data_IF_199600550267
#
_entry.id   IF_199600550267
#
_cell.length_a   1.000
_cell.length_b   1.000
_cell.length_c   1.000
_cell.angle_alpha   90.00
_cell.angle_beta   90.00
_cell.angle_gamma   90.00
#
_symmetry.space_group_name_H-M   'P 1'
#
loop_
_entity.id
_entity.type
_entity.pdbx_description
1 polymer ?
#
# COMPACT_ATOMS: atom_id res chain seq x y z
N UNK A 1 -32.28 -8.71 -46.33
CA UNK A 1 -31.90 -7.28 -44.96
C UNK A 1 -31.01 -6.99 -44.73
N UNK A 2 -30.38 -6.41 -44.65
CA UNK A 2 -29.01 -5.32 -44.83
C UNK A 2 -28.28 -5.08 -43.42
N UNK A 3 -27.07 -5.15 -43.74
CA UNK A 3 -25.85 -5.10 -42.31
C UNK A 3 -26.18 -3.88 -41.80
N UNK A 4 -24.80 -3.90 -40.83
CA UNK A 4 -24.22 -2.79 -40.00
C UNK A 4 -24.56 -3.10 -38.59
N UNK A 5 -24.04 -2.90 -37.48
CA UNK A 5 -22.55 -2.44 -37.63
C UNK A 5 -21.69 -2.61 -36.32
N UNK A 6 -20.86 -3.42 -36.18
CA UNK A 6 -19.77 -3.42 -34.94
C UNK A 6 -19.27 -1.81 -34.63
N UNK A 7 -19.51 -1.47 -33.80
CA UNK A 7 -18.53 0.10 -33.07
C UNK A 7 -17.13 -0.75 -32.30
N UNK A 8 -16.12 0.22 -33.30
CA UNK A 8 -15.05 -0.10 -32.76
C UNK A 8 -14.63 0.65 -31.26
N UNK A 9 -13.28 -0.47 -31.03
CA UNK A 9 -12.82 0.22 -29.78
C UNK A 9 -11.89 1.30 -30.15
N UNK A 10 -11.47 2.28 -29.41
CA UNK A 10 -10.63 2.63 -29.83
C UNK A 10 -9.22 2.66 -28.62
N UNK A 11 -7.77 2.94 -29.44
CA UNK A 11 -6.49 3.52 -28.77
C UNK A 11 -5.86 2.19 -28.03
N UNK A 12 -4.65 1.66 -28.37
CA UNK A 12 -3.99 1.27 -27.67
C UNK A 12 -2.91 2.68 -27.53
N UNK A 13 -2.51 3.04 -26.47
CA UNK A 13 -1.43 3.85 -26.49
C UNK A 13 0.43 3.15 -26.58
N UNK A 14 1.15 3.46 -27.59
CA UNK A 14 2.52 2.65 -27.70
C UNK A 14 3.35 2.34 -26.65
N UNK A 15 4.03 1.53 -26.79
CA UNK A 15 5.08 1.07 -25.87
C UNK A 15 6.29 2.31 -25.71
N UNK A 16 7.21 2.55 -24.52
CA UNK A 16 8.43 2.73 -24.55
C UNK A 16 8.62 1.69 -23.33
N UNK A 17 9.24 0.40 -23.89
CA UNK A 17 10.12 -0.89 -23.69
C UNK A 17 11.09 -0.39 -22.91
N UNK A 18 11.20 -0.48 -21.59
CA UNK A 18 12.08 -0.75 -20.54
C UNK A 18 12.44 -1.68 -20.37
N UNK A 19 13.47 -2.78 -21.01
CA UNK A 19 13.87 -3.75 -20.75
C UNK A 19 14.94 -3.78 -19.68
N UNK A 20 13.62 -4.56 -18.48
CA UNK A 20 14.10 -5.28 -17.55
C UNK A 20 15.03 -6.20 -17.49
N UNK A 21 16.75 -5.99 -17.33
CA UNK A 21 17.17 -7.33 -17.36
C UNK A 21 17.16 -8.09 -16.17
N UNK A 22 16.63 -9.55 -16.27
CA UNK A 22 16.41 -10.58 -15.45
C UNK A 22 17.39 -11.14 -15.08
N UNK A 23 18.22 -10.54 -13.87
CA UNK A 23 19.30 -11.48 -13.67
C UNK A 23 19.17 -12.15 -12.88
N UNK A 24 19.49 -13.38 -13.62
CA UNK A 24 19.26 -14.84 -12.60
C UNK A 24 20.45 -15.18 -11.53
N UNK A 25 20.58 -14.55 -10.31
CA UNK A 25 21.69 -15.00 -9.29
C UNK A 25 21.25 -15.07 -8.20
N UNK A 26 21.16 -16.01 -7.77
CA UNK A 26 21.35 -16.84 -5.85
C UNK A 26 20.10 -16.61 -4.85
N UNK A 27 19.84 -17.45 -4.59
CA UNK A 27 19.30 -17.53 -3.03
C UNK A 27 20.03 -16.65 -2.01
N UNK A 28 19.76 -15.60 -1.26
CA UNK A 28 20.22 -15.26 -0.38
C UNK A 28 19.06 -14.77 0.75
N UNK A 29 18.80 -15.40 1.55
CA UNK A 29 18.03 -15.24 2.93
C UNK A 29 18.58 -13.87 3.27
N UNK A 30 17.22 -12.71 2.73
CA UNK A 30 17.57 -11.68 3.36
C UNK A 30 16.21 -11.39 3.74
N UNK A 31 16.07 -11.09 5.09
CA UNK A 31 15.14 -10.35 5.87
C UNK A 31 13.62 -9.72 4.78
N UNK A 32 12.57 -10.36 4.73
CA UNK A 32 11.15 -9.29 4.19
C UNK A 32 11.48 -8.07 5.24
N UNK A 33 11.83 -7.43 4.21
CA UNK A 33 11.88 -5.29 4.79
C UNK A 33 10.45 -5.45 5.54
N UNK A 34 10.55 -5.50 6.96
CA UNK A 34 9.36 -4.62 7.56
C UNK A 34 9.67 -3.21 6.98
N UNK A 35 8.44 -2.71 5.89
CA UNK A 35 8.23 -1.56 6.07
C UNK A 35 7.74 -0.97 7.08
N UNK A 36 8.86 -0.46 7.52
CA UNK A 36 8.89 0.50 8.68
C UNK A 36 7.85 1.78 8.33
N UNK A 37 6.97 1.42 8.94
CA UNK A 37 5.57 2.74 8.40
C UNK A 37 6.38 3.57 9.85
N UNK A 38 6.58 4.86 9.19
CA UNK A 38 6.84 5.90 10.14
C UNK A 38 5.27 6.17 10.17
N UNK A 39 5.28 6.13 11.52
CA UNK A 39 4.20 6.76 12.49
C UNK A 39 4.64 8.32 12.00
N UNK A 40 3.94 9.20 11.81
CA UNK A 40 3.70 10.30 11.58
C UNK A 40 4.04 11.02 13.23
N UNK A 41 5.40 11.32 13.55
CA UNK A 41 5.40 11.58 14.69
C UNK A 41 4.66 12.74 15.03
N UNK A 42 3.59 12.55 15.79
CA UNK A 42 3.24 13.13 16.61
C UNK A 42 3.80 14.52 17.01
N UNK A 43 3.52 15.57 16.70
CA UNK A 43 4.61 17.03 17.11
C UNK A 43 3.90 17.06 18.16
N UNK A 44 4.50 17.12 19.62
CA UNK A 44 4.34 17.54 20.38
C UNK A 44 4.17 18.67 20.67
N UNK A 45 3.03 18.93 21.17
CA UNK A 45 2.28 20.40 21.59
C UNK A 45 3.23 21.20 22.16
N UNK A 46 4.10 21.94 21.77
CA UNK A 46 5.03 23.02 22.05
C UNK A 46 4.58 23.55 23.34
N UNK A 47 4.72 22.84 24.54
CA UNK A 47 4.64 23.32 25.64
C UNK A 47 5.52 25.00 26.05
N UNK A 48 4.25 26.16 25.23
CA UNK A 48 4.31 27.19 25.75
C UNK A 48 4.72 27.29 26.77
N UNK A 49 6.02 27.53 27.62
CA UNK A 49 6.45 27.91 28.60
C UNK A 49 5.65 28.81 29.17
N UNK A 50 4.46 29.02 29.83
CA UNK A 50 4.02 30.16 30.64
C UNK A 50 5.14 30.65 31.37
N UNK A 51 5.84 31.89 30.88
CA UNK A 51 6.14 32.80 31.76
C UNK A 51 5.51 32.74 33.24
N UNK A 52 6.52 32.27 34.09
CA UNK A 52 5.79 32.95 35.67
C UNK A 52 6.15 34.27 35.63
N UNK A 53 5.41 34.78 35.39
CA UNK A 53 5.32 36.33 35.70
C UNK A 53 5.58 36.36 37.41
N UNK A 54 6.74 36.64 37.90
CA UNK A 54 7.22 37.12 38.99
C UNK A 54 6.29 37.93 39.99
N UNK A 55 5.08 37.96 40.42
CA UNK A 55 4.95 39.13 41.10
C UNK A 55 5.44 40.44 42.22
N UNK A 56 5.85 41.26 41.60
CA UNK A 56 6.53 42.19 42.25
C UNK A 56 5.98 42.07 43.70
N UNK A 57 6.66 41.79 44.88
CA UNK A 57 6.41 41.82 46.67
C UNK A 57 6.75 43.83 46.56
N UNK A 58 5.95 44.36 46.09
CA UNK A 58 5.71 45.74 46.71
C UNK A 58 5.94 45.68 47.78
N UNK A 59 6.68 45.46 48.93
CA UNK A 59 6.66 46.44 50.11
C UNK A 59 7.71 47.86 50.23
N UNK A 60 6.97 48.62 49.95
CA UNK A 60 7.82 49.71 49.60
C UNK A 60 7.39 51.01 49.44
N UNK A 61 6.35 51.57 50.35
CA UNK A 61 6.25 53.52 50.60
C UNK A 61 5.29 53.01 51.50
N UNK A 62 6.12 53.12 53.02
CA UNK A 62 5.51 54.25 54.42
C UNK A 62 6.09 55.92 53.65
N UNK A 63 5.09 56.61 53.75
CA UNK A 63 5.46 58.01 53.19
C UNK A 63 4.31 58.49 53.08
N UNK A 64 3.90 59.70 54.63
CA UNK A 64 3.47 61.21 54.18
C UNK A 64 2.04 61.15 54.90
N UNK A 65 2.08 60.97 56.01
CA UNK A 65 0.90 61.98 57.07
C UNK A 65 0.19 62.92 56.20
N UNK A 66 -1.20 62.84 56.20
CA UNK A 66 -2.56 64.02 56.31
C UNK A 66 -3.08 63.21 57.43
N UNK A 67 -3.36 63.54 58.71
CA UNK A 67 -3.84 63.61 60.15
C UNK A 67 -5.35 63.85 59.46
N UNK A 68 -6.08 62.73 59.25
CA UNK A 68 -7.52 63.03 58.68
C UNK A 68 -8.56 61.41 59.22
N UNK A 69 -8.84 61.80 60.47
CA UNK A 69 -9.62 61.10 61.00
C UNK A 69 -9.81 59.41 61.66
N UNK A 70 -9.17 59.06 63.21
CA UNK A 70 -8.57 57.31 62.90
C UNK A 70 -10.30 57.05 63.64
N UNK A 71 -11.24 56.37 62.96
CA UNK A 71 -12.34 56.16 63.59
C UNK A 71 -13.10 54.84 62.85
N UNK A 72 -12.31 54.93 61.21
CA UNK A 72 -13.09 53.98 60.38
C UNK A 72 -11.71 52.41 60.06
N UNK A 73 -10.78 52.43 60.61
CA UNK A 73 -9.72 51.64 60.56
C UNK A 73 -9.98 50.46 60.63
N UNK A 74 -10.43 49.67 61.84
CA UNK A 74 -10.61 48.21 62.06
C UNK A 74 -11.87 47.46 61.16
N UNK A 75 -12.59 48.37 60.51
CA UNK A 75 -13.29 47.65 58.86
C UNK A 75 -13.13 47.55 57.76
N UNK A 76 -11.65 47.51 57.93
CA UNK A 76 -10.66 47.47 56.67
C UNK A 76 -10.09 46.11 56.34
N UNK A 77 -9.71 45.49 57.26
CA UNK A 77 -9.13 44.18 57.57
C UNK A 77 -10.07 42.69 57.04
N UNK A 78 -10.88 42.63 57.97
CA UNK A 78 -12.25 42.01 57.79
C UNK A 78 -12.48 42.26 56.53
N UNK A 79 -12.67 42.98 55.53
CA UNK A 79 -13.91 43.83 54.60
C UNK A 79 -12.89 42.71 53.03
N UNK A 80 -11.28 42.93 53.36
CA UNK A 80 -10.41 42.87 52.60
C UNK A 80 -10.20 41.36 52.88
N UNK A 81 -10.40 40.69 54.15
CA UNK A 81 -10.17 39.59 53.83
C UNK A 81 -11.21 38.52 53.16
N UNK A 82 -12.75 39.01 53.58
CA UNK A 82 -13.93 38.62 52.70
C UNK A 82 -13.69 38.74 51.46
N UNK A 83 -13.41 39.50 50.72
CA UNK A 83 -13.01 40.41 49.19
C UNK A 83 -12.31 38.83 48.66
N UNK A 84 -10.84 38.66 49.55
CA UNK A 84 -10.06 37.43 49.03
C UNK A 84 -10.45 36.35 48.89
N UNK A 85 -11.28 36.02 50.17
CA UNK A 85 -11.85 34.78 50.06
C UNK A 85 -13.48 34.83 49.02
N UNK A 86 -14.13 35.64 49.33
CA UNK A 86 -14.47 35.77 47.59
C UNK A 86 -14.19 34.86 46.45
N UNK A 87 -13.00 36.32 45.80
CA UNK A 87 -11.83 36.16 45.08
C UNK A 87 -11.95 34.70 44.76
N UNK A 88 -11.20 34.10 45.46
CA UNK A 88 -10.27 32.31 45.81
C UNK A 88 -11.79 31.31 45.30
N UNK A 89 -13.09 31.66 45.62
CA UNK A 89 -14.17 31.08 45.52
C UNK A 89 -14.25 30.87 44.49
N UNK A 90 -14.68 32.71 43.69
CA UNK A 90 -15.00 32.65 42.33
C UNK A 90 -13.74 31.67 41.40
N UNK A 91 -12.62 31.61 41.93
CA UNK A 91 -11.38 31.18 41.00
C UNK A 91 -11.81 29.39 40.74
N UNK A 92 -12.04 29.11 41.97
CA UNK A 92 -12.13 27.64 42.37
C UNK A 92 -13.49 27.27 41.40
N UNK A 93 -13.90 28.31 41.93
CA UNK A 93 -16.04 27.70 40.50
C UNK A 93 -15.11 27.94 39.24
N UNK A 94 -14.51 28.68 38.84
CA UNK A 94 -13.84 28.82 37.46
C UNK A 94 -13.29 27.67 37.13
N UNK A 95 -11.74 27.17 38.29
CA UNK A 95 -11.29 26.09 37.32
C UNK A 95 -12.13 24.92 37.65
N UNK A 96 -13.09 24.85 38.38
CA UNK A 96 -13.87 23.34 38.34
C UNK A 96 -14.58 23.52 37.15
N UNK A 97 -15.14 24.39 36.61
CA UNK A 97 -16.06 24.96 35.43
C UNK A 97 -14.97 24.37 33.68
N UNK A 98 -14.15 24.92 33.92
CA UNK A 98 -12.79 24.63 33.08
C UNK A 98 -12.79 23.10 32.63
N UNK A 99 -12.33 22.40 34.16
CA UNK A 99 -12.03 21.25 34.19
C UNK A 99 -13.17 20.13 33.91
N UNK A 100 -14.26 20.80 34.01
CA UNK A 100 -15.58 20.03 33.75
C UNK A 100 -16.23 20.04 32.14
N UNK A 101 -15.31 21.39 31.84
CA UNK A 101 -15.61 21.37 30.33
C UNK A 101 -14.54 20.28 29.27
N UNK A 102 -13.24 20.22 29.96
CA UNK A 102 -12.19 20.02 29.52
C UNK A 102 -12.26 18.15 29.72
N UNK A 103 -12.95 17.60 30.55
CA UNK A 103 -13.10 16.34 31.11
C UNK A 103 -14.04 16.01 29.83
N UNK A 104 -15.28 17.07 29.37
CA UNK A 104 -16.38 16.64 28.89
C UNK A 104 -15.70 16.22 26.93
N UNK A 105 -15.35 17.44 26.87
CA UNK A 105 -14.53 17.48 25.03
C UNK A 105 -13.66 15.93 25.57
N UNK A 106 -12.41 15.84 26.15
CA UNK A 106 -12.53 14.43 26.03
C UNK A 106 -12.61 13.18 25.78
N UNK A 107 -13.92 13.34 26.53
CA UNK A 107 -14.88 12.18 26.40
C UNK A 107 -15.28 12.18 24.61
N UNK A 108 -15.83 13.36 24.31
CA UNK A 108 -15.95 13.11 23.18
C UNK A 108 -14.87 12.61 22.26
N UNK A 109 -13.74 13.30 22.26
CA UNK A 109 -12.58 12.94 21.31
C UNK A 109 -12.73 11.59 21.53
N UNK A 110 -12.39 10.98 22.66
CA UNK A 110 -12.58 9.30 22.86
C UNK A 110 -13.35 8.58 21.93
N UNK A 111 -14.62 9.29 22.24
CA UNK A 111 -15.70 8.43 21.41
C UNK A 111 -15.36 8.25 19.79
N UNK A 112 -15.17 9.72 19.16
CA UNK A 112 -15.07 10.03 18.06
C UNK A 112 -13.99 8.80 17.76
N UNK A 113 -12.74 8.99 18.41
CA UNK A 113 -12.05 8.02 18.03
C UNK A 113 -11.99 6.82 17.94
N UNK A 114 -12.39 6.17 18.69
CA UNK A 114 -14.06 4.83 19.09
C UNK A 114 -14.28 4.56 17.47
N UNK A 115 -15.24 5.21 17.21
CA UNK A 115 -15.62 5.53 15.97
C UNK A 115 -14.79 5.46 15.06
N UNK A 116 -13.96 5.78 14.94
CA UNK A 116 -12.65 6.57 13.58
C UNK A 116 -11.72 4.77 13.52
N UNK A 117 -11.65 4.50 14.92
CA UNK A 117 -11.23 3.08 14.99
C UNK A 117 -12.01 1.89 14.63
N UNK A 118 -13.17 1.66 14.70
CA UNK A 118 -13.87 0.75 14.16
C UNK A 118 -14.36 1.01 12.70
N UNK A 119 -14.49 2.17 12.45
CA UNK A 119 -14.62 2.10 11.09
C UNK A 119 -13.10 1.29 9.72
N UNK A 120 -12.08 1.77 10.61
CA UNK A 120 -10.61 1.79 10.18
C UNK A 120 -10.55 -0.04 9.95
N UNK A 121 -11.27 -0.63 10.76
CA UNK A 121 -10.82 -1.81 11.24
C UNK A 121 -12.08 -2.64 10.78
N UNK A 122 -13.00 -2.10 10.63
CA UNK A 122 -14.08 -2.97 8.96
C UNK A 122 -13.50 -2.66 7.83
N UNK A 123 -12.94 -1.82 7.19
CA UNK A 123 -12.58 -1.35 5.75
C UNK A 123 -10.93 -2.17 6.22
N UNK A 124 -10.60 -2.49 7.09
CA UNK A 124 -9.26 -3.89 6.91
C UNK A 124 -9.71 -4.86 6.43
N UNK A 125 -10.49 -5.39 7.73
CA UNK A 125 -11.18 -6.62 7.11
C UNK A 125 -11.82 -7.04 5.74
N UNK A 126 -12.54 -6.14 5.65
CA UNK A 126 -12.94 -5.90 3.61
C UNK A 126 -12.08 -6.19 3.00
N UNK A 127 -11.13 -5.21 2.97
CA UNK A 127 -9.78 -5.41 2.38
C UNK A 127 -8.72 -6.72 2.54
N UNK A 128 -8.64 -6.94 3.69
CA UNK A 128 -8.18 -8.34 3.21
C UNK A 128 -8.62 -9.66 3.53
N UNK A 129 -10.15 -9.82 2.96
CA UNK A 129 -11.04 -10.58 2.64
C UNK A 129 -10.75 -10.33 0.67
N UNK A 130 -10.60 -9.21 0.68
CA UNK A 130 -10.70 -8.75 -0.83
C UNK A 130 -9.18 -9.48 -1.53
N UNK A 131 -8.01 -8.81 -0.77
CA UNK A 131 -6.85 -9.81 -1.10
C UNK A 131 -6.56 -11.10 -0.98
N UNK A 132 -7.53 -11.80 0.07
CA UNK A 132 -7.72 -13.22 -0.04
C UNK A 132 -8.24 -13.82 -1.21
N UNK A 133 -9.47 -12.89 -2.09
CA UNK A 133 -10.03 -13.52 -3.07
C UNK A 133 -9.37 -13.57 -4.19
N UNK A 134 -8.69 -12.65 -4.51
CA UNK A 134 -7.88 -12.20 -5.63
C UNK A 134 -6.60 -12.94 -5.29
N UNK A 135 -5.79 -13.61 -4.65
CA UNK A 135 -5.07 -14.08 -4.28
C UNK A 135 -5.24 -15.92 -4.67
N UNK A 136 -6.75 -15.94 -4.64
CA UNK A 136 -6.83 -17.18 -4.75
C UNK A 136 -7.42 -17.21 -6.35
N UNK A 137 -8.12 -16.25 -7.02
CA UNK A 137 -8.30 -15.87 -8.30
C UNK A 137 -6.81 -16.15 -9.42
N UNK A 138 -5.97 -15.36 -8.64
CA UNK A 138 -4.48 -15.64 -9.23
C UNK A 138 -3.87 -17.04 -9.15
N UNK A 139 -4.24 -18.06 -7.98
CA UNK A 139 -3.78 -18.82 -8.05
C UNK A 139 -4.60 -20.01 -9.26
N UNK A 140 -5.38 -20.00 -9.35
CA UNK A 140 -6.21 -20.53 -9.81
C UNK A 140 -5.80 -20.57 -11.76
N UNK A 141 -5.96 -18.89 -11.94
CA UNK A 141 -5.52 -18.61 -13.37
C UNK A 141 -3.94 -18.72 -13.70
N UNK A 142 -3.29 -19.10 -12.28
CA UNK A 142 -2.06 -19.82 -12.56
C UNK A 142 -1.88 -20.92 -13.11
N UNK A 143 -2.86 -21.90 -12.29
CA UNK A 143 -2.79 -23.13 -12.28
C UNK A 143 -3.59 -23.57 -14.20
N UNK A 144 -4.62 -22.71 -14.25
CA UNK A 144 -5.01 -22.65 -15.91
C UNK A 144 -3.96 -22.33 -17.00
N UNK A 145 -3.21 -21.41 -16.91
CA UNK A 145 -2.28 -21.32 -17.48
C UNK A 145 -1.23 -22.40 -17.91
N UNK A 146 -0.82 -23.07 -16.81
CA UNK A 146 -0.13 -24.17 -16.77
C UNK A 146 0.05 -25.19 -17.45
N UNK A 147 -1.65 -26.06 -17.07
CA UNK A 147 -2.57 -26.69 -18.05
C UNK A 147 -2.41 -26.30 -19.65
N UNK A 148 -2.74 -25.17 -19.53
CA UNK A 148 -2.69 -25.32 -21.18
C UNK A 148 -1.33 -24.63 -22.31
N UNK A 149 -0.59 -24.56 -21.26
CA UNK A 149 0.93 -24.92 -21.77
C UNK A 149 1.03 -26.33 -21.98
N UNK A 150 0.96 -27.11 -20.54
CA UNK A 150 1.46 -28.64 -21.00
C UNK A 150 0.42 -29.17 -22.51
N UNK A 151 -0.39 -28.31 -22.49
CA UNK A 151 -1.63 -29.05 -23.70
C UNK A 151 -0.61 -28.54 -24.87
N UNK A 152 -0.64 -27.06 -24.79
CA UNK A 152 0.27 -26.60 -26.41
C UNK A 152 1.53 -27.61 -26.45
N UNK A 153 2.24 -28.15 -25.65
CA UNK A 153 3.17 -28.74 -25.77
C UNK A 153 3.28 -30.03 -25.77
N UNK A 154 2.41 -30.92 -25.79
CA UNK A 154 1.62 -32.07 -25.84
C UNK A 154 1.48 -32.05 -27.51
N UNK A 155 0.27 -31.23 -27.98
CA UNK A 155 -0.20 -30.38 -29.04
C UNK A 155 0.79 -30.30 -30.37
N UNK A 156 1.88 -29.34 -29.84
CA UNK A 156 3.23 -29.29 -30.51
C UNK A 156 4.13 -30.49 -30.98
N UNK A 157 4.64 -31.31 -29.75
CA UNK A 157 4.93 -32.99 -29.81
C UNK A 157 4.41 -33.79 -30.81
N UNK A 158 3.04 -33.73 -30.46
CA UNK A 158 2.20 -34.80 -31.64
C UNK A 158 2.68 -34.37 -32.79
N UNK A 159 2.54 -33.26 -32.84
CA UNK A 159 2.29 -32.64 -34.88
C UNK A 159 3.53 -33.03 -35.15
N UNK A 160 4.70 -32.88 -34.62
CA UNK A 160 6.12 -33.32 -34.40
C UNK A 160 6.60 -34.07 -34.59
N UNK A 161 5.50 -35.23 -34.47
CA UNK A 161 6.14 -37.03 -34.18
C UNK A 161 6.32 -37.50 -35.68
N UNK A 162 5.17 -37.20 -36.51
CA UNK A 162 5.48 -37.59 -37.84
C UNK A 162 6.45 -37.17 -38.53
N UNK A 163 7.33 -35.50 -38.23
CA UNK A 163 8.21 -34.71 -39.06
C UNK A 163 9.21 -35.18 -38.60
N UNK A 164 10.05 -35.85 -39.77
CA UNK A 164 11.67 -36.16 -40.26
C UNK A 164 12.30 -34.93 -40.25
N UNK A 165 13.51 -34.71 -39.71
CA UNK A 165 14.41 -33.52 -39.58
C UNK A 165 15.64 -34.28 -40.02
N UNK A 166 16.26 -33.73 -41.44
CA UNK A 166 17.32 -34.15 -41.56
C UNK A 166 18.45 -32.92 -41.68
N UNK A 167 19.08 -33.18 -40.55
CA UNK A 167 20.50 -32.24 -40.76
C UNK A 167 21.92 -32.28 -41.81
N UNK A 168 22.60 -31.36 -41.96
CA UNK A 168 23.68 -31.33 -42.53
C UNK A 168 23.58 -31.88 -43.93
N UNK A 169 22.45 -31.26 -44.50
CA UNK A 169 22.28 -31.86 -46.58
C UNK A 169 23.15 -30.85 -46.64
N UNK A 170 24.15 -30.76 -47.49
CA UNK A 170 24.85 -29.53 -48.34
C UNK A 170 23.54 -28.63 -49.30
N UNK A 171 23.48 -27.50 -49.15
CA UNK A 171 23.01 -26.86 -50.00
C UNK A 171 22.21 -27.73 -51.42
N UNK A 172 23.58 -27.61 -52.04
CA UNK A 172 24.24 -28.14 -53.32
C UNK A 172 23.56 -29.76 -53.48
N UNK A 173 23.47 -30.37 -52.55
CA UNK A 173 22.50 -31.91 -52.91
C UNK A 173 21.07 -31.47 -52.98
N UNK A 174 20.62 -30.66 -52.66
CA UNK A 174 18.67 -30.35 -52.87
C UNK A 174 18.84 -29.51 -53.62
N UNK A 175 19.25 -29.47 -55.22
CA UNK A 175 19.57 -28.56 -56.30
C UNK A 175 18.48 -28.86 -56.85
N UNK A 176 17.67 -30.43 -56.80
CA UNK A 176 16.71 -30.91 -57.57
C UNK A 176 15.65 -30.92 -57.36
N UNK A 177 14.71 -32.10 -57.44
CA UNK A 177 13.87 -32.44 -56.48
C UNK A 177 13.84 -32.97 -55.23
N UNK A 178 13.32 -32.49 -54.08
CA UNK A 178 13.38 -32.98 -52.65
C UNK A 178 13.47 -34.57 -52.63
N UNK A 179 12.10 -34.59 -53.50
CA UNK A 179 11.96 -35.86 -53.46
C UNK A 179 12.84 -36.98 -53.94
N UNK A 180 13.36 -36.57 -55.11
CA UNK A 180 14.49 -37.71 -55.55
C UNK A 180 15.84 -37.55 -54.48
N UNK A 181 15.78 -36.45 -54.02
CA UNK A 181 16.76 -36.87 -52.84
C UNK A 181 16.22 -37.48 -51.47
N UNK A 182 15.37 -37.59 -51.32
CA UNK A 182 14.57 -38.21 -50.02
C UNK A 182 14.60 -39.55 -50.75
N UNK A 183 14.48 -40.23 -51.87
CA UNK A 183 14.34 -41.14 -52.07
C UNK A 183 15.71 -42.20 -52.42
N UNK A 184 17.32 -41.13 -52.73
CA UNK A 184 18.04 -41.25 -53.12
C UNK A 184 18.89 -41.37 -51.32
N UNK A 185 18.53 -41.05 -50.29
CA UNK A 185 19.10 -40.78 -49.49
C UNK A 185 18.60 -42.27 -48.65
N UNK A 186 16.87 -42.69 -48.62
CA UNK A 186 16.54 -43.74 -48.06
C UNK A 186 16.57 -45.16 -49.10
N UNK A 187 17.14 -45.27 -50.14
CA UNK A 187 17.78 -46.17 -51.27
C UNK A 187 19.01 -46.26 -50.23
N UNK A 188 19.91 -45.23 -49.68
CA UNK A 188 21.69 -45.57 -49.32
C UNK A 188 21.55 -45.97 -48.28
N UNK A 189 20.77 -45.38 -47.06
CA UNK A 189 20.76 -45.61 -46.05
C UNK A 189 19.85 -46.87 -45.36
N UNK A 190 18.73 -47.23 -46.07
CA UNK A 190 18.15 -48.11 -45.66
C UNK A 190 17.41 -49.04 -47.02
N UNK A 191 18.58 -49.73 -47.40
CA UNK A 191 17.86 -50.65 -49.15
C UNK A 191 17.37 -51.47 -48.77
N UNK A 192 16.73 -52.24 -47.91
CA UNK A 192 15.75 -53.36 -47.35
C UNK A 192 14.13 -52.84 -47.84
N UNK A 193 13.90 -51.36 -47.60
CA UNK A 193 12.86 -50.51 -47.92
C UNK A 193 12.57 -50.71 -49.64
N UNK A 194 10.92 -51.13 -49.92
CA UNK A 194 10.95 -51.24 -51.13
C UNK A 194 10.27 -49.68 -51.83
N UNK A 195 10.57 -49.55 -52.86
CA UNK A 195 10.01 -47.70 -53.33
C UNK A 195 8.73 -47.86 -53.24
N UNK A 196 7.39 -48.94 -53.35
CA UNK A 196 5.76 -48.99 -53.06
C UNK A 196 5.65 -48.68 -52.00
N UNK A 197 6.79 -48.67 -51.02
CA UNK A 197 6.80 -48.25 -49.56
C UNK A 197 6.88 -47.23 -49.11
N UNK A 198 7.42 -46.50 -49.91
CA UNK A 198 7.61 -45.29 -50.07
C UNK A 198 6.20 -43.65 -50.27
N UNK A 199 5.45 -43.59 -49.53
CA UNK A 199 4.79 -42.84 -49.93
C UNK A 199 4.26 -41.34 -49.28
N UNK A 200 4.60 -40.82 -50.31
CA UNK A 200 4.83 -39.10 -50.26
C UNK A 200 3.62 -38.33 -50.30
N UNK A 201 2.66 -37.90 -49.12
CA UNK A 201 1.43 -37.77 -49.35
C UNK A 201 1.42 -36.02 -49.26
#
# INVERSE_FOLDING_TARGET
MPLEGVVGHPGSPGGSGDWLVVGDTTLGLTDPGGVARRIPRLEQPKNGGHAVTAYPLLCGSCGGSTLGSTRGGEQTWLSRCQQLFRSLRDDFTTLKRELAADIKDLKKEVIDLGERVDTIEKTHDEREEGLNYHRRELLTLQDKNQDLQYQLKDLENRSRRSNIRIKGVPAQAVAGSLEDFVVRLFRHVAPALKEQDIVLD
#
